data_IF_737036898127
#
_entry.id   IF_737036898127
#
_cell.length_a   1.000
_cell.length_b   1.000
_cell.length_c   1.000
_cell.angle_alpha   90.00
_cell.angle_beta   90.00
_cell.angle_gamma   90.00
#
_symmetry.space_group_name_H-M   'P 1'
#
loop_
_entity.id
_entity.type
_entity.pdbx_description
1 polymer ?
#
# COMPACT_ATOMS: atom_id res chain seq x y z
N UNK A 1 23.38 1.78 3.00
CA UNK A 1 22.86 3.13 2.42
C UNK A 1 22.35 3.79 3.32
N UNK A 2 22.20 4.93 2.92
CA UNK A 2 21.06 6.39 3.92
C UNK A 2 19.57 6.08 3.07
N UNK A 3 19.03 6.22 3.57
CA UNK A 3 17.35 6.43 3.41
C UNK A 3 17.29 8.03 2.62
N UNK A 4 16.73 7.77 1.39
CA UNK A 4 16.68 9.10 1.11
C UNK A 4 14.78 9.47 0.83
N UNK A 5 14.13 10.29 1.75
CA UNK A 5 13.48 11.01 2.11
C UNK A 5 12.89 11.50 0.35
N UNK A 6 11.70 11.17 0.16
CA UNK A 6 11.14 11.77 -1.31
C UNK A 6 10.90 13.11 -1.12
N UNK A 7 11.90 14.39 -1.13
CA UNK A 7 11.25 15.52 -0.68
C UNK A 7 10.30 16.11 -2.13
N UNK A 8 9.36 16.82 -2.09
CA UNK A 8 8.93 17.16 -3.08
C UNK A 8 9.15 17.28 -4.39
N UNK A 9 9.73 17.99 -5.26
CA UNK A 9 10.86 17.76 -6.16
C UNK A 9 11.15 16.52 -7.09
N UNK A 10 11.56 15.43 -5.73
CA UNK A 10 11.63 14.52 -6.29
C UNK A 10 10.19 13.46 -6.26
N UNK A 11 9.40 13.74 -5.46
CA UNK A 11 7.80 13.09 -5.80
C UNK A 11 7.26 13.65 -6.80
N UNK A 12 7.56 14.82 -7.27
CA UNK A 12 6.70 15.64 -8.41
C UNK A 12 7.33 14.63 -9.46
N UNK A 13 8.41 14.46 -9.49
CA UNK A 13 9.15 13.87 -11.19
C UNK A 13 8.79 12.81 -11.00
N UNK A 14 8.50 11.61 -9.81
CA UNK A 14 8.16 10.25 -10.02
C UNK A 14 6.82 9.98 -10.44
N UNK A 15 5.61 11.38 -9.78
CA UNK A 15 4.45 11.56 -9.97
C UNK A 15 4.49 11.43 -11.59
N UNK A 16 5.04 12.27 -12.04
CA UNK A 16 4.97 12.75 -13.83
C UNK A 16 5.40 11.62 -14.49
N UNK A 17 6.59 11.00 -14.40
CA UNK A 17 6.43 9.63 -14.81
C UNK A 17 5.69 8.56 -14.65
N UNK A 18 5.00 8.34 -13.75
CA UNK A 18 4.17 7.27 -13.56
C UNK A 18 2.50 7.88 -13.96
N UNK A 19 2.76 8.84 -14.86
CA UNK A 19 1.41 9.56 -15.32
C UNK A 19 1.78 9.20 -16.87
N UNK A 20 3.19 9.25 -17.32
CA UNK A 20 3.29 8.98 -18.51
C UNK A 20 2.84 7.83 -19.02
N UNK A 21 2.85 7.84 -20.63
CA UNK A 21 2.51 6.36 -21.21
C UNK A 21 3.42 5.53 -21.00
N UNK A 22 3.03 4.48 -20.92
CA UNK A 22 4.80 3.68 -20.34
C UNK A 22 5.85 3.27 -21.39
N UNK A 23 5.31 3.71 -22.93
CA UNK A 23 6.22 3.55 -23.75
C UNK A 23 7.19 4.74 -24.00
N UNK A 24 6.91 5.62 -23.02
CA UNK A 24 7.79 6.86 -22.55
C UNK A 24 8.64 6.34 -21.59
N UNK A 25 8.79 5.50 -20.66
CA UNK A 25 9.76 4.88 -19.94
C UNK A 25 10.51 4.60 -20.68
N UNK A 26 10.82 4.05 -21.87
CA UNK A 26 11.50 3.04 -22.64
C UNK A 26 13.00 4.54 -22.63
N UNK A 27 13.12 5.68 -22.15
CA UNK A 27 13.98 6.88 -22.22
C UNK A 27 14.56 7.05 -20.97
N UNK A 28 14.14 6.14 -20.12
CA UNK A 28 15.04 5.82 -18.58
C UNK A 28 16.33 4.67 -18.93
N UNK A 29 16.36 3.89 -19.78
CA UNK A 29 16.56 2.44 -20.81
C UNK A 29 16.45 1.63 -20.32
N UNK A 30 16.79 0.57 -19.55
CA UNK A 30 16.22 -0.40 -19.32
C UNK A 30 14.98 -1.10 -18.63
N UNK A 31 14.53 -0.05 -17.75
CA UNK A 31 13.23 0.52 -17.49
C UNK A 31 11.65 0.60 -18.65
N UNK A 32 11.55 -0.15 -19.21
CA UNK A 32 10.60 -0.37 -20.47
C UNK A 32 9.37 -0.52 -19.45
N UNK A 33 9.31 -1.12 -18.31
CA UNK A 33 7.89 -1.47 -17.62
C UNK A 33 7.97 -0.42 -16.59
N UNK A 34 6.82 -0.02 -15.82
CA UNK A 34 6.40 0.51 -14.22
C UNK A 34 6.78 -0.20 -13.28
N UNK A 35 7.08 -1.47 -13.49
CA UNK A 35 7.38 -2.54 -12.46
C UNK A 35 8.99 -2.92 -12.10
N UNK A 36 10.15 -1.89 -12.97
CA UNK A 36 11.35 -2.17 -13.17
C UNK A 36 11.41 -1.05 -11.81
N UNK A 37 10.78 -0.11 -11.98
CA UNK A 37 11.06 1.38 -11.27
C UNK A 37 10.64 1.49 -10.42
N UNK A 38 10.13 0.76 -9.52
CA UNK A 38 9.47 0.43 -7.90
C UNK A 38 11.23 -0.10 -7.04
N UNK A 39 11.35 -1.01 -8.16
CA UNK A 39 12.82 -2.09 -7.48
C UNK A 39 13.64 -0.96 -7.95
N UNK A 40 13.93 -0.03 -8.92
CA UNK A 40 14.91 0.96 -8.99
C UNK A 40 15.15 2.33 -7.85
N UNK A 41 13.76 2.25 -7.60
CA UNK A 41 13.97 3.50 -6.42
C UNK A 41 13.90 2.93 -5.47
N UNK A 42 13.69 1.58 -5.01
CA UNK A 42 14.23 1.25 -3.58
C UNK A 42 15.45 1.12 -3.91
N UNK A 43 16.34 0.50 -4.88
CA UNK A 43 17.93 0.13 -5.13
C UNK A 43 18.64 1.50 -4.90
N UNK A 44 17.81 2.61 -5.18
CA UNK A 44 18.63 3.76 -4.94
C UNK A 44 18.63 4.80 -3.65
N UNK A 45 17.53 3.68 -2.48
CA UNK A 45 17.63 3.82 -1.16
C UNK A 45 16.23 4.68 -1.04
N UNK A 46 15.26 4.71 -1.69
CA UNK A 46 13.79 5.30 -1.55
C UNK A 46 12.95 4.67 -0.22
N UNK A 47 12.53 5.11 0.34
CA UNK A 47 11.52 4.59 1.45
C UNK A 47 10.43 3.98 1.11
N UNK A 48 10.13 2.46 0.92
CA UNK A 48 9.30 1.80 0.71
C UNK A 48 7.95 2.03 0.52
N UNK A 49 7.24 2.86 2.01
CA UNK A 49 6.18 3.32 2.10
C UNK A 49 5.86 4.66 1.56
N UNK A 50 6.81 4.98 1.37
CA UNK A 50 6.53 6.51 0.33
C UNK A 50 6.64 6.14 -1.21
N UNK A 51 7.44 5.15 -1.42
CA UNK A 51 7.45 4.75 -2.76
C UNK A 51 5.29 4.04 -2.43
N UNK A 52 5.41 3.18 -2.23
CA UNK A 52 3.99 2.77 -1.80
C UNK A 52 2.50 3.36 -1.99
N UNK A 53 3.15 4.38 -1.13
CA UNK A 53 1.15 5.62 -0.98
C UNK A 53 1.70 6.25 -2.48
N UNK A 54 2.30 6.46 -3.06
CA UNK A 54 2.60 7.03 -5.04
C UNK A 54 2.49 6.22 -5.44
N UNK A 55 2.87 5.13 -5.55
CA UNK A 55 2.08 4.33 -6.98
C UNK A 55 0.94 3.87 -6.40
N UNK A 56 0.55 3.80 -5.20
CA UNK A 56 -0.99 3.01 -5.33
C UNK A 56 -1.83 4.02 -5.74
N UNK A 57 -1.62 5.81 -5.31
CA UNK A 57 -2.12 7.05 -5.32
C UNK A 57 -2.10 7.52 -6.98
N UNK A 58 -1.39 6.82 -7.79
CA UNK A 58 -1.42 6.76 -9.71
C UNK A 58 -1.59 5.74 -9.68
N UNK A 59 -2.68 5.23 -9.07
CA UNK A 59 -3.09 3.53 -9.85
C UNK A 59 -2.31 3.16 -10.58
N UNK A 60 -0.67 3.14 -10.18
CA UNK A 60 0.11 2.39 -11.02
C UNK A 60 0.90 0.78 -10.59
N UNK A 61 0.13 0.61 -9.43
CA UNK A 61 0.35 -0.97 -9.04
C UNK A 61 -0.53 -1.83 -9.85
N UNK A 62 0.26 -3.00 -10.61
CA UNK A 62 -0.12 -4.22 -11.60
C UNK A 62 0.70 -5.66 -10.96
N UNK A 63 -0.04 -6.13 -11.91
CA UNK A 63 -0.02 -7.93 -11.34
C UNK A 63 2.18 -8.06 -11.38
N UNK A 64 2.55 -7.05 -12.02
CA UNK A 64 3.95 -7.61 -11.75
C UNK A 64 4.49 -6.55 -10.77
N UNK A 65 4.32 -5.26 -10.99
CA UNK A 65 4.90 -4.63 -9.99
C UNK A 65 4.65 -5.21 -8.31
N UNK A 66 3.13 -5.92 -8.14
CA UNK A 66 3.03 -6.44 -6.96
C UNK A 66 4.48 -7.59 -6.50
N UNK A 67 4.55 -8.25 -7.41
CA UNK A 67 5.55 -9.43 -6.79
C UNK A 67 7.05 -8.48 -6.55
N UNK A 68 7.63 -7.19 -7.19
CA UNK A 68 8.46 -6.77 -6.73
C UNK A 68 8.32 -6.06 -4.97
N UNK A 69 6.72 -5.64 -4.93
CA UNK A 69 6.41 -4.89 -3.97
C UNK A 69 6.13 -5.89 -2.30
N UNK A 70 6.03 -7.25 -2.75
CA UNK A 70 5.55 -8.48 -1.68
C UNK A 70 7.33 -8.96 -1.36
N UNK A 71 8.00 -9.01 -2.39
CA UNK A 71 9.24 -9.61 -2.08
C UNK A 71 10.10 -8.42 -1.19
N UNK A 72 9.64 -7.07 -1.48
CA UNK A 72 11.13 -6.52 -0.87
C UNK A 72 9.90 -5.38 0.45
N UNK A 73 8.84 -6.59 1.39
CA UNK A 73 7.87 -5.44 2.11
C UNK A 73 9.22 -5.59 3.87
N UNK A 74 9.03 -4.29 4.16
CA UNK A 74 9.69 -4.35 5.50
C UNK A 74 8.83 -4.83 6.54
N UNK A 75 9.71 -5.49 7.68
CA UNK A 75 9.12 -5.74 8.99
C UNK A 75 7.98 -6.03 8.66
N UNK A 76 7.18 -7.33 8.35
CA UNK A 76 6.46 -7.49 8.11
C UNK A 76 5.81 -8.57 10.38
N UNK A 77 4.60 -8.09 10.45
CA UNK A 77 3.42 -8.55 11.60
C UNK A 77 2.67 -9.61 10.81
N UNK A 78 2.09 -10.39 11.36
CA UNK A 78 1.26 -11.71 10.82
C UNK A 78 0.06 -11.53 11.54
N UNK A 79 -1.05 -11.53 11.48
CA UNK A 79 -1.98 -11.27 11.20
C UNK A 79 -3.16 -12.71 11.07
N UNK A 80 -2.79 -13.51 11.64
CA UNK A 80 -3.23 -15.02 11.93
C UNK A 80 -5.42 -15.11 11.84
N UNK A 81 -5.34 -14.38 12.73
CA UNK A 81 -7.32 -14.47 12.94
C UNK A 81 -7.31 -12.87 12.43
N UNK A 82 -8.13 -12.37 11.09
CA UNK A 82 -8.84 -10.99 11.09
C UNK A 82 -9.73 -10.74 11.16
N UNK A 83 -10.43 -11.61 12.33
CA UNK A 83 -11.44 -10.84 13.30
C UNK A 83 -11.50 -9.06 13.43
N UNK A 84 -12.60 -8.41 13.98
CA UNK A 84 -12.82 -7.32 14.02
C UNK A 84 -12.33 -6.83 14.77
N UNK A 85 -11.34 -7.61 16.05
CA UNK A 85 -10.41 -6.67 16.79
C UNK A 85 -9.01 -6.61 16.17
N UNK A 86 -8.43 -7.38 15.46
CA UNK A 86 -7.51 -7.32 14.77
C UNK A 86 -7.77 -6.74 13.78
N UNK A 87 -8.05 -6.45 12.40
CA UNK A 87 -8.48 -5.46 11.53
C UNK A 87 -8.66 -4.07 12.52
N UNK A 88 -9.38 -4.15 13.87
CA UNK A 88 -9.50 -2.41 14.06
C UNK A 88 -7.83 -2.31 14.56
N UNK A 89 -7.00 -3.49 14.97
CA UNK A 89 -5.73 -3.19 15.61
C UNK A 89 -4.81 -2.43 14.08
N UNK A 90 -5.15 -3.02 13.34
CA UNK A 90 -4.03 -2.50 11.82
C UNK A 90 -4.67 -0.98 11.56
N UNK A 91 -5.56 -0.36 12.13
CA UNK A 91 -6.40 0.70 11.86
C UNK A 91 -6.11 2.02 13.02
N UNK A 92 -4.86 1.95 13.40
CA UNK A 92 -5.19 3.41 15.05
C UNK A 92 -5.90 4.23 15.43
N UNK A 93 -5.92 4.64 13.95
CA UNK A 93 -6.35 6.08 13.87
C UNK A 93 -7.67 5.97 12.83
N UNK A 94 -8.55 6.48 13.05
CA UNK A 94 -9.70 7.04 12.18
C UNK A 94 -10.81 7.76 12.63
N UNK A 95 -10.76 8.88 12.20
CA UNK A 95 -11.77 9.99 12.36
C UNK A 95 -12.92 10.52 11.15
N UNK A 96 -14.60 9.78 12.13
CA UNK A 96 -15.13 9.99 11.26
C UNK A 96 -15.84 11.35 11.14
N UNK A 97 -15.36 12.31 9.90
CA UNK A 97 -15.70 13.46 9.65
C UNK A 97 -17.37 13.70 9.79
N UNK A 98 -18.26 14.84 9.83
CA UNK A 98 -19.09 15.19 9.94
C UNK A 98 -19.96 15.07 8.27
N UNK A 99 -18.34 15.07 7.15
CA UNK A 99 -18.46 15.89 5.87
C UNK A 99 -18.08 14.61 5.12
N UNK A 100 -18.39 13.36 5.38
CA UNK A 100 -18.57 12.55 4.37
C UNK A 100 -17.08 11.21 4.23
N UNK A 101 -16.85 10.70 5.56
CA UNK A 101 -15.79 10.10 5.77
C UNK A 101 -16.57 8.44 6.10
N UNK A 102 -16.48 7.40 5.43
CA UNK A 102 -17.35 6.12 6.21
C UNK A 102 -16.95 5.94 7.92
N UNK A 103 -17.73 5.62 8.81
CA UNK A 103 -17.40 5.36 9.77
C UNK A 103 -16.08 3.76 10.04
N UNK A 104 -15.55 4.27 11.01
CA UNK A 104 -14.30 3.23 11.18
C UNK A 104 -15.00 1.21 11.34
N UNK A 105 -16.35 1.38 11.85
CA UNK A 105 -17.03 0.25 11.37
C UNK A 105 -17.02 -0.22 10.20
N UNK A 106 -17.86 0.19 9.22
CA UNK A 106 -17.86 0.22 7.90
C UNK A 106 -16.72 -0.03 7.02
N UNK A 107 -15.31 0.50 7.52
CA UNK A 107 -14.47 0.43 6.52
C UNK A 107 -13.52 -1.23 6.85
N UNK A 108 -13.54 -1.09 8.85
CA UNK A 108 -13.37 -2.83 9.23
C UNK A 108 -13.78 -3.60 8.57
N UNK A 109 -15.58 -3.52 8.41
CA UNK A 109 -16.56 -4.42 7.23
C UNK A 109 -16.36 -4.49 5.73
N UNK A 110 -15.89 -3.54 5.47
CA UNK A 110 -15.45 -3.73 3.91
C UNK A 110 -13.74 -4.09 3.45
N UNK A 111 -12.89 -4.02 4.72
CA UNK A 111 -11.23 -4.47 4.36
C UNK A 111 -11.41 -6.29 4.56
N UNK A 112 -12.79 -6.64 5.95
CA UNK A 112 -12.81 -7.78 5.61
C UNK A 112 -13.64 -8.51 4.46
N UNK A 113 -14.50 -7.52 4.20
CA UNK A 113 -15.37 -8.12 2.94
C UNK A 113 -14.10 -7.93 1.79
N UNK A 114 -13.07 -7.21 1.48
CA UNK A 114 -11.98 -7.84 0.31
C UNK A 114 -11.34 -8.74 0.45
N UNK A 115 -10.61 -9.19 1.82
CA UNK A 115 -10.24 -10.18 2.34
C UNK A 115 -10.67 -11.55 2.39
N UNK A 116 -12.42 -11.55 2.61
CA UNK A 116 -12.92 -13.06 2.36
C UNK A 116 -12.97 -13.48 1.08
N UNK A 117 -12.90 -12.08 0.45
CA UNK A 117 -13.43 -12.32 -1.41
C UNK A 117 -12.76 -12.17 -2.09
N UNK A 118 -10.76 -12.91 -1.74
CA UNK A 118 -9.87 -12.57 -2.44
C UNK A 118 -9.82 -11.62 -3.59
N UNK A 119 -10.75 -10.10 -3.38
CA UNK A 119 -10.86 -9.27 -3.83
C UNK A 119 -9.44 -8.61 -4.76
N UNK A 120 -8.82 -9.42 -5.81
CA UNK A 120 -7.25 -8.83 -6.28
C UNK A 120 -7.62 -7.47 -6.40
N UNK A 121 -6.45 -6.83 -5.94
CA UNK A 121 -6.44 -5.07 -6.06
C UNK A 121 -5.55 -4.65 -5.23
N UNK A 122 -5.65 -3.65 -5.31
CA UNK A 122 -4.89 -2.10 -4.26
C UNK A 122 -6.16 -1.95 -3.44
N UNK A 123 -6.24 -1.47 -2.50
CA UNK A 123 -7.15 -0.84 -1.83
C UNK A 123 -7.04 0.49 -1.21
N UNK A 124 -7.43 2.29 -1.12
CA UNK A 124 -6.46 2.88 -0.44
C UNK A 124 -7.66 3.62 0.60
N UNK A 125 -7.40 3.69 1.36
CA UNK A 125 -8.28 4.01 3.08
C UNK A 125 -7.21 5.78 3.37
N UNK A 126 -8.06 6.49 3.38
CA UNK A 126 -7.56 7.45 4.13
C UNK A 126 -8.51 7.46 5.54
N UNK A 127 -6.98 8.13 6.60
CA UNK A 127 -8.21 8.23 8.22
C UNK A 127 -9.21 9.93 7.88
N UNK A 128 -9.02 10.37 6.88
CA UNK A 128 -9.97 12.09 6.80
C UNK A 128 -9.75 11.74 5.43
N UNK A 129 -10.80 13.12 5.38
CA UNK A 129 -11.49 13.08 3.95
C UNK A 129 -11.29 14.75 3.85
N UNK A 130 -10.91 15.33 5.14
CA UNK A 130 -11.10 17.11 5.39
C UNK A 130 -9.82 17.34 4.05
N UNK A 131 -10.33 18.64 3.61
CA UNK A 131 -9.68 19.97 2.84
C UNK A 131 -8.72 20.48 3.38
N UNK A 132 -8.66 20.33 4.48
CA UNK A 132 -7.73 21.28 5.34
C UNK A 132 -6.44 20.04 5.59
N UNK A 133 -5.14 20.70 4.91
CA UNK A 133 -4.37 20.14 5.18
C UNK A 133 -3.86 19.79 6.82
N UNK A 134 -4.27 20.38 7.74
CA UNK A 134 -3.21 20.35 9.00
C UNK A 134 -4.32 19.11 9.46
N UNK A 135 -5.56 18.35 9.46
CA UNK A 135 -5.84 17.79 10.33
C UNK A 135 -5.55 16.47 9.81
N UNK A 136 -4.94 15.95 10.62
CA UNK A 136 -4.20 14.49 10.56
C UNK A 136 -4.82 13.64 9.58
N UNK A 137 -3.92 12.96 8.51
CA UNK A 137 -4.33 11.90 7.48
C UNK A 137 -3.71 11.05 7.70
N UNK A 138 -4.37 9.28 8.27
CA UNK A 138 -3.51 8.42 7.96
C UNK A 138 -3.71 7.92 6.50
N UNK A 139 -2.73 7.03 6.21
CA UNK A 139 -2.74 6.24 4.91
C UNK A 139 -2.93 5.14 4.97
N UNK A 140 -4.04 4.20 4.61
CA UNK A 140 -3.72 3.05 4.95
C UNK A 140 -3.65 2.23 3.09
N UNK A 141 -3.12 1.09 3.35
CA UNK A 141 -3.66 0.01 2.01
C UNK A 141 -3.74 -1.10 2.27
N UNK A 142 -4.74 -1.75 1.64
CA UNK A 142 -4.60 -2.92 1.60
C UNK A 142 -4.12 -3.72 0.03
N UNK A 143 -3.41 -4.34 -0.41
CA UNK A 143 -3.10 -5.06 -1.16
C UNK A 143 -3.51 -6.36 -1.22
N UNK A 144 -4.01 -6.97 -1.97
CA UNK A 144 -4.46 -8.23 -2.32
C UNK A 144 -4.53 -9.01 -3.73
N UNK A 145 -3.51 -10.05 -4.09
CA UNK A 145 -3.17 -10.54 -4.89
C UNK A 145 -3.33 -12.16 -4.83
N UNK A 146 -3.43 -12.70 -5.85
CA UNK A 146 -3.36 -14.57 -5.90
C UNK A 146 -3.11 -15.21 -4.84
N UNK A 147 -1.98 -14.97 -4.36
CA UNK A 147 -1.12 -15.50 -2.92
C UNK A 147 -0.87 -14.91 -1.98
N UNK A 148 -0.90 -13.82 -1.69
CA UNK A 148 -0.87 -12.90 -0.91
C UNK A 148 -1.71 -11.79 -0.52
N UNK A 149 -1.59 -11.45 0.85
CA UNK A 149 -2.80 -10.77 1.72
C UNK A 149 -2.09 -9.50 2.58
N UNK A 150 -1.84 -7.83 1.89
CA UNK A 150 -0.91 -7.28 3.04
C UNK A 150 -1.49 -6.27 3.25
N UNK A 151 -1.66 -5.44 4.33
CA UNK A 151 -2.09 -4.38 5.06
C UNK A 151 -1.22 -3.68 5.46
N UNK A 152 -0.86 -1.91 5.04
CA UNK A 152 0.03 -1.08 5.16
C UNK A 152 -0.79 0.28 5.65
N UNK A 153 0.12 0.42 6.95
CA UNK A 153 -0.27 1.87 7.45
C UNK A 153 0.96 2.34 7.24
N UNK A 154 0.91 3.22 6.34
CA UNK A 154 2.17 4.18 5.99
C UNK A 154 2.55 4.99 6.30
N UNK A 155 2.19 5.81 7.66
CA UNK A 155 2.31 6.81 8.23
C UNK A 155 3.19 6.03 9.30
N UNK A 156 3.25 5.03 10.13
CA UNK A 156 3.27 4.42 10.80
C UNK A 156 4.74 3.56 10.67
N UNK A 157 4.72 3.13 9.05
CA UNK A 157 5.77 2.65 8.45
C UNK A 157 5.52 1.13 9.43
N UNK A 158 4.56 0.44 9.27
CA UNK A 158 3.98 -0.90 9.22
C UNK A 158 3.82 -1.83 8.69
N UNK A 159 4.00 -2.71 8.32
CA UNK A 159 3.38 -4.10 7.77
C UNK A 159 2.94 -5.05 8.25
N UNK A 160 1.62 -5.74 7.86
CA UNK A 160 0.66 -6.76 8.25
C UNK A 160 0.74 -7.61 7.28
N UNK A 161 0.84 -8.94 7.36
CA UNK A 161 0.86 -9.93 6.27
C UNK A 161 -0.45 -10.82 6.95
N UNK A 162 -2.15 -10.91 6.60
CA UNK A 162 -3.12 -11.44 7.00
C UNK A 162 -2.95 -13.05 5.92
N UNK A 163 -2.73 -14.01 7.04
CA UNK A 163 -2.78 -15.54 6.55
C UNK A 163 -4.73 -15.83 7.27
N UNK A 164 -4.71 -16.21 6.26
CA UNK A 164 -6.01 -17.25 6.72
C UNK A 164 -5.91 -18.65 7.45
N UNK A 165 -6.54 -18.72 9.06
CA UNK A 165 -6.43 -20.00 9.58
C UNK A 165 -6.16 -21.47 8.72
N UNK A 166 -6.37 -21.31 7.97
CA UNK A 166 -6.90 -22.72 6.54
C UNK A 166 -5.26 -23.02 5.44
N UNK A 167 -4.35 -21.86 5.67
CA UNK A 167 -3.62 -21.69 4.88
C UNK A 167 -1.88 -22.42 5.54
N UNK A 168 -2.49 -22.77 7.46
CA UNK A 168 -1.47 -23.69 7.98
C UNK A 168 -1.70 -24.92 7.94
N UNK A 169 -1.57 -25.85 6.75
CA UNK A 169 -0.96 -26.99 6.33
C UNK A 169 -0.73 -27.00 5.20
N UNK A 170 0.56 -26.78 5.05
CA UNK A 170 1.80 -28.01 3.89
C UNK A 170 2.60 -27.42 4.06
N UNK A 171 4.09 -27.84 4.96
CA UNK A 171 5.22 -28.25 4.31
C UNK A 171 5.94 -28.69 6.00
N UNK A 172 5.68 -29.42 6.42
CA UNK A 172 6.85 -30.49 7.01
C UNK A 172 7.23 -31.46 6.09
#
# INVERSE_FOLDING_TARGET
>A
MDKIELGTPFRTVIIKILSCNPKMLSVFGRTKEKDLFFKDLLTIGCDFYELLELFANCEAINNESINCIVENVPNVEIIENYNDKEIRRMIPHWSSSKYHTATIKDICQELKMHIESDSNGTFVYNSNNSKNKKVYNDTYILLISDSNKFFFDINRKKSYKIINDGEVTENV
#
